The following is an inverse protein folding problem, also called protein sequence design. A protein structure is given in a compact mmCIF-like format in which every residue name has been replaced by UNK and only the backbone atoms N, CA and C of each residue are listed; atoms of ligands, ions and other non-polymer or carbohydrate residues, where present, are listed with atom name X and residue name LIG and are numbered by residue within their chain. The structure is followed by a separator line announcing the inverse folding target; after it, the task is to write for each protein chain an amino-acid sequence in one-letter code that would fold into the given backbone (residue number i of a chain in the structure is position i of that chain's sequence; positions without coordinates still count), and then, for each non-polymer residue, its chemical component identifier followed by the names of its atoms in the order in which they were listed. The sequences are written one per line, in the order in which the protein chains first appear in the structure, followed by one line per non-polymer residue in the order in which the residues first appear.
data_IF_165480780681
#
_entry.id   IF_165480780681
#
_cell.length_a   1.000
_cell.length_b   1.000
_cell.length_c   1.000
_cell.angle_alpha   90.00
_cell.angle_beta   90.00
_cell.angle_gamma   90.00
#
_symmetry.space_group_name_H-M   'P 1'
#
loop_
_entity.id
_entity.type
_entity.pdbx_description
1 polymer ?
#
# COMPACT_ATOMS: atom_id res chain seq x y z
N UNK A 1 15.41 6.94 -10.04
CA UNK A 1 15.34 5.86 -9.74
C UNK A 1 14.17 5.28 -9.84
N UNK A 2 14.09 4.02 -10.78
CA UNK A 2 12.84 3.42 -10.67
C UNK A 2 12.58 2.97 -9.19
N UNK A 3 11.08 3.09 -8.56
CA UNK A 3 10.42 3.20 -7.26
C UNK A 3 9.67 2.10 -7.65
N UNK A 4 9.23 1.59 -6.29
CA UNK A 4 7.78 0.69 -6.16
C UNK A 4 7.56 0.68 -4.68
N UNK A 5 5.89 0.77 -4.78
CA UNK A 5 5.97 0.28 -2.64
C UNK A 5 4.89 -0.70 -2.74
N UNK A 6 4.47 -0.73 -2.01
CA UNK A 6 3.53 -2.05 -1.86
C UNK A 6 3.70 -2.03 0.33
N UNK A 7 2.64 -3.21 0.52
CA UNK A 7 2.14 -3.09 1.49
C UNK A 7 1.18 -4.40 2.16
N UNK A 8 1.00 -4.58 3.01
CA UNK A 8 0.27 -5.79 3.73
C UNK A 8 -0.50 -5.35 5.17
N UNK A 9 -1.92 -5.91 4.69
CA UNK A 9 -3.08 -5.76 5.95
C UNK A 9 -3.49 -7.02 6.51
N UNK A 10 -3.26 -6.78 7.76
CA UNK A 10 -3.61 -8.16 8.60
C UNK A 10 -4.63 -7.69 9.36
N UNK A 11 -5.68 -8.60 9.86
CA UNK A 11 -6.44 -8.35 10.94
C UNK A 11 -5.66 -8.14 12.39
N UNK A 12 -6.33 -7.87 13.25
CA UNK A 12 -5.64 -7.41 14.36
C UNK A 12 -5.55 -8.55 15.47
N UNK A 13 -5.81 -10.17 14.95
CA UNK A 13 -5.62 -11.19 14.89
C UNK A 13 -4.12 -11.78 14.45
N UNK A 14 -3.75 -10.98 13.62
CA UNK A 14 -2.41 -10.94 12.70
C UNK A 14 -2.96 -12.39 11.43
N UNK A 15 -3.82 -12.64 11.27
CA UNK A 15 -4.51 -13.63 10.21
C UNK A 15 -4.34 -12.07 9.05
N UNK A 16 -3.59 -12.43 8.03
CA UNK A 16 -3.44 -12.02 6.62
C UNK A 16 -4.48 -11.54 5.79
N UNK A 17 -5.06 -10.52 5.11
CA UNK A 17 -6.62 -10.46 4.25
C UNK A 17 -5.61 -9.87 3.24
N UNK A 18 -4.92 -9.34 2.88
CA UNK A 18 -4.48 -9.07 1.64
C UNK A 18 -3.46 -7.96 1.50
N UNK A 19 -2.84 -7.92 0.49
CA UNK A 19 -1.84 -7.05 -0.05
C UNK A 19 -1.91 -6.14 -1.09
N UNK A 20 -1.21 -5.40 -1.34
CA UNK A 20 -0.83 -4.25 -2.29
C UNK A 20 0.45 -4.15 -3.63
N UNK A 21 0.83 -3.90 -4.14
CA UNK A 21 1.72 -3.54 -4.93
C UNK A 21 1.80 -2.78 -6.35
N UNK A 22 2.30 -1.44 -6.31
CA UNK A 22 2.23 -0.44 -7.52
C UNK A 22 3.75 -0.07 -7.33
N UNK A 23 4.44 -0.53 -8.87
CA UNK A 23 5.16 -0.15 -9.78
C UNK A 23 5.37 1.78 -9.73
N UNK A 24 5.84 2.12 -9.68
CA UNK A 24 6.21 3.31 -9.82
C UNK A 24 7.46 3.81 -11.13
N UNK A 25 7.13 4.76 -11.72
CA UNK A 25 8.51 4.90 -12.83
C UNK A 25 9.94 5.26 -12.20
N UNK A 26 10.60 6.85 -12.79
CA UNK A 26 11.30 7.60 -12.23
C UNK A 26 10.80 8.39 -11.08
N UNK A 27 10.59 8.40 -9.74
CA UNK A 27 10.28 9.30 -8.66
C UNK A 27 11.16 9.21 -7.61
N UNK A 28 11.18 10.50 -6.86
CA UNK A 28 11.77 10.40 -5.46
C UNK A 28 11.45 9.60 -4.22
N UNK A 29 12.08 8.96 -2.96
CA UNK A 29 11.76 8.34 -2.12
C UNK A 29 10.51 8.77 -1.55
N UNK A 30 10.75 10.18 -1.21
CA UNK A 30 9.67 10.73 -0.99
C UNK A 30 8.06 10.64 -1.22
N UNK A 31 8.12 10.63 -2.70
CA UNK A 31 6.57 10.04 -3.30
C UNK A 31 6.36 8.69 -3.23
N UNK A 32 7.34 7.80 -3.33
CA UNK A 32 7.20 6.58 -3.14
C UNK A 32 6.67 6.10 -2.33
N UNK A 33 6.63 6.89 -0.80
CA UNK A 33 6.64 6.38 0.38
C UNK A 33 5.34 7.14 0.53
N UNK A 34 5.26 8.36 0.32
CA UNK A 34 3.52 8.94 0.26
C UNK A 34 2.68 8.37 -0.65
N UNK A 35 2.88 7.88 -1.70
CA UNK A 35 1.84 7.04 -2.46
C UNK A 35 1.57 5.73 -1.68
N UNK A 36 2.49 4.99 -1.45
CA UNK A 36 2.52 3.80 -0.61
C UNK A 36 1.29 4.12 0.88
N UNK A 37 2.09 4.91 1.60
CA UNK A 37 0.78 5.45 2.39
C UNK A 37 -0.59 5.15 2.16
N UNK A 38 -0.64 6.26 1.07
CA UNK A 38 -2.23 6.37 0.51
C UNK A 38 -3.08 5.37 0.07
N UNK A 39 -1.96 4.73 -0.67
CA UNK A 39 -2.51 3.18 -1.90
C UNK A 39 -3.30 2.62 -0.34
N UNK A 40 -2.33 2.35 1.11
CA UNK A 40 -2.64 1.49 1.91
C UNK A 40 -3.62 2.15 2.92
N UNK A 41 -3.90 3.49 3.01
CA UNK A 41 -5.10 4.02 3.33
C UNK A 41 -6.61 3.55 2.47
N UNK A 42 -6.51 3.53 1.25
CA UNK A 42 -7.74 3.74 0.47
C UNK A 42 -7.79 1.70 0.00
N UNK A 43 -7.02 1.28 0.10
CA UNK A 43 -6.94 -0.16 -0.27
C UNK A 43 -7.43 -0.73 1.40
N UNK A 44 -7.43 -0.19 2.44
CA UNK A 44 -8.05 -0.57 4.04
C UNK A 44 -9.67 0.38 3.96
N UNK A 45 -9.94 1.11 3.26
CA UNK A 45 -11.25 1.96 2.95
C UNK A 45 -12.18 0.76 1.89
N UNK A 46 -11.46 0.54 1.36
CA UNK A 46 -12.33 -0.33 0.42
C UNK A 46 -12.59 -1.60 1.07
N UNK A 47 -11.68 -2.51 1.40
CA UNK A 47 -12.05 -3.55 1.98
C UNK A 47 -12.42 -3.75 3.28
N UNK A 48 -12.95 -2.50 3.90
CA UNK A 48 -14.28 -2.48 5.45
C UNK A 48 -15.45 -1.99 5.00
N UNK A 49 -15.91 -2.03 3.57
CA UNK A 49 -17.04 -1.82 3.00
C UNK A 49 -18.26 -3.59 2.69
N UNK A 50 -17.25 -4.14 2.94
CA UNK A 50 -17.64 -5.79 2.75
C UNK A 50 -18.11 -6.63 4.07
#
# INVERSE_FOLDING_TARGET
MWAATGGVAYKQDGQWIAGYNRYFEFCSVFNVELWGVLDGLTFSNEGMQE
#
